data_IF_598263638781
#
_entry.id   IF_598263638781
#
_cell.length_a   1.000
_cell.length_b   1.000
_cell.length_c   1.000
_cell.angle_alpha   90.00
_cell.angle_beta   90.00
_cell.angle_gamma   90.00
#
_symmetry.space_group_name_H-M   'P 1'
#
loop_
_entity.id
_entity.type
_entity.pdbx_description
1 polymer ?
#
# COMPACT_ATOMS: atom_id res chain seq x y z
N UNK A 1 0.47 31.34 11.91
CA UNK A 1 0.12 31.10 10.29
C UNK A 1 0.77 30.60 9.22
N UNK A 2 0.36 29.88 8.08
CA UNK A 2 1.31 29.21 7.30
C UNK A 2 0.90 30.01 6.24
N UNK A 3 2.04 30.57 5.29
CA UNK A 3 1.46 31.82 4.16
C UNK A 3 1.25 30.57 3.07
N UNK A 4 -0.18 31.19 2.67
CA UNK A 4 -0.59 30.73 1.00
C UNK A 4 0.06 31.21 -0.29
N UNK A 5 0.40 31.38 -1.06
CA UNK A 5 0.81 31.58 -2.57
C UNK A 5 -0.05 31.79 -3.61
N UNK A 6 0.30 32.84 -4.10
CA UNK A 6 -1.04 33.51 -5.12
C UNK A 6 -1.77 32.34 -5.96
N UNK A 7 -0.65 31.67 -6.76
CA UNK A 7 -1.12 30.35 -6.68
C UNK A 7 -1.70 29.09 -6.14
N UNK A 8 -1.13 28.95 -4.83
CA UNK A 8 -2.56 27.94 -4.13
C UNK A 8 -4.07 28.72 -3.79
N UNK A 9 -4.56 30.13 -3.83
CA UNK A 9 -5.12 30.61 -3.83
C UNK A 9 -5.80 30.23 -5.30
N UNK A 10 -5.56 30.52 -6.54
CA UNK A 10 -5.78 30.53 -7.44
C UNK A 10 -6.21 28.83 -8.23
N UNK A 11 -5.65 27.63 -7.61
CA UNK A 11 -6.12 26.13 -7.73
C UNK A 11 -7.09 25.66 -6.52
N UNK A 12 -6.99 26.65 -5.61
CA UNK A 12 -8.09 26.25 -4.46
C UNK A 12 -9.93 26.98 -5.15
N UNK A 13 -9.98 27.62 -6.11
CA UNK A 13 -11.37 28.04 -6.72
C UNK A 13 -11.25 27.14 -7.72
N UNK A 14 -10.59 26.03 -8.51
CA UNK A 14 -10.79 25.78 -9.60
C UNK A 14 -10.74 24.05 -9.29
N UNK A 15 -10.68 23.74 -7.71
CA UNK A 15 -10.14 22.00 -7.20
C UNK A 15 -12.16 21.81 -6.85
N UNK A 16 -12.40 21.03 -7.77
CA UNK A 16 -13.80 20.24 -7.12
C UNK A 16 -13.47 19.30 -6.17
N UNK A 17 -14.19 19.59 -4.89
CA UNK A 17 -13.81 18.38 -4.02
C UNK A 17 -14.06 16.86 -4.27
N UNK A 18 -12.63 16.24 -4.10
CA UNK A 18 -12.87 15.09 -4.25
C UNK A 18 -13.57 14.03 -3.47
N UNK A 19 -14.04 12.79 -3.96
CA UNK A 19 -14.76 12.42 -2.94
C UNK A 19 -14.17 11.22 -1.55
N UNK A 20 -12.95 11.46 -1.47
CA UNK A 20 -11.72 12.14 -0.78
C UNK A 20 -11.87 13.27 0.53
N UNK A 21 -11.86 13.88 -0.19
CA UNK A 21 -11.70 15.00 0.49
C UNK A 21 -13.35 14.93 1.49
N UNK A 22 -14.33 14.71 0.57
CA UNK A 22 -16.03 14.74 1.39
C UNK A 22 -15.94 13.47 2.42
N UNK A 23 -14.88 12.58 2.18
CA UNK A 23 -15.09 11.36 2.99
C UNK A 23 -14.34 12.12 4.30
N UNK A 24 -13.62 12.79 4.07
CA UNK A 24 -12.70 13.09 5.49
C UNK A 24 -13.39 14.12 5.97
N UNK A 25 -13.64 14.53 5.15
CA UNK A 25 -14.85 16.31 6.40
C UNK A 25 -15.77 15.32 6.95
N UNK A 26 -16.52 14.42 6.39
CA UNK A 26 -17.38 13.38 7.05
C UNK A 26 -16.76 12.29 8.50
N UNK A 27 -15.80 12.60 8.36
CA UNK A 27 -14.94 11.86 9.19
C UNK A 27 -14.64 12.77 10.88
N UNK A 28 -14.03 14.34 9.99
CA UNK A 28 -14.01 15.28 10.95
C UNK A 28 -14.44 15.53 11.71
N UNK A 29 -16.90 15.27 11.50
CA UNK A 29 -17.42 16.01 11.81
C UNK A 29 -18.14 14.49 12.81
N UNK A 30 -18.00 13.34 12.46
CA UNK A 30 -18.65 12.49 13.43
C UNK A 30 -17.83 12.26 14.24
N UNK A 31 -16.44 12.13 14.37
CA UNK A 31 -15.61 11.58 15.39
C UNK A 31 -14.69 12.98 16.22
N UNK A 32 -15.11 12.48 17.47
CA UNK A 32 -14.64 13.60 18.48
C UNK A 32 -12.84 13.13 18.71
N UNK A 33 -12.50 13.61 17.56
CA UNK A 33 -10.38 13.11 17.38
C UNK A 33 -9.81 13.65 18.61
N UNK A 34 -9.79 14.69 18.82
CA UNK A 34 -8.86 15.09 20.25
C UNK A 34 -9.24 14.37 21.44
N UNK A 35 -10.62 13.74 21.87
CA UNK A 35 -11.30 12.90 23.01
C UNK A 35 -10.40 11.56 22.65
N UNK A 36 -10.30 11.14 21.81
CA UNK A 36 -10.17 10.16 21.43
C UNK A 36 -8.46 9.17 21.06
N UNK A 37 -7.90 10.94 20.61
CA UNK A 37 -6.47 10.64 20.98
C UNK A 37 -5.97 10.87 22.30
N UNK A 38 -6.71 11.69 22.91
CA UNK A 38 -6.36 12.07 24.35
C UNK A 38 -6.20 10.42 25.25
N UNK A 39 -7.38 9.93 24.87
CA UNK A 39 -7.43 8.09 25.65
C UNK A 39 -6.28 7.66 25.04
N UNK A 40 -5.97 7.22 24.27
CA UNK A 40 -4.87 6.56 23.64
C UNK A 40 -3.62 7.17 23.76
N UNK A 41 -3.16 7.91 23.76
CA UNK A 41 -1.88 8.91 23.99
C UNK A 41 -1.00 8.42 24.93
N UNK A 42 -1.80 8.29 26.30
CA UNK A 42 -0.94 7.62 27.60
C UNK A 42 -0.13 5.95 26.87
N UNK A 43 -0.59 5.45 26.28
CA UNK A 43 -0.56 4.02 25.57
C UNK A 43 0.66 3.96 24.13
N UNK A 44 0.47 5.33 24.06
CA UNK A 44 0.90 5.15 22.49
C UNK A 44 2.68 5.49 22.34
N UNK A 45 3.37 4.61 21.76
CA UNK A 45 4.74 4.90 22.07
C UNK A 45 5.58 6.03 21.35
N UNK A 46 6.34 6.40 22.70
CA UNK A 46 7.21 7.44 22.73
C UNK A 46 8.19 7.56 21.71
N UNK A 47 8.84 6.28 20.90
CA UNK A 47 9.64 6.49 20.17
C UNK A 47 10.79 6.65 20.27
N UNK A 48 11.50 5.60 21.24
CA UNK A 48 12.93 6.01 21.89
C UNK A 48 13.94 5.35 20.89
N UNK A 49 13.41 4.35 19.99
CA UNK A 49 14.31 3.32 19.00
C UNK A 49 13.97 3.12 18.13
N UNK A 50 14.51 3.15 16.75
CA UNK A 50 13.87 2.86 15.56
C UNK A 50 13.51 3.57 14.67
N UNK A 51 12.27 2.93 13.58
CA UNK A 51 11.44 4.68 13.06
C UNK A 51 10.66 5.40 13.72
N UNK A 52 10.54 7.07 13.56
CA UNK A 52 9.91 7.53 14.50
C UNK A 52 8.64 7.26 14.12
N UNK A 53 7.82 6.87 15.58
CA UNK A 53 5.82 6.41 15.79
C UNK A 53 5.54 7.83 14.51
N UNK A 54 4.63 6.97 13.76
CA UNK A 54 3.51 8.37 13.19
C UNK A 54 2.79 8.95 13.73
N UNK A 55 2.23 10.04 14.00
CA UNK A 55 1.34 10.78 14.85
C UNK A 55 -0.24 10.19 15.12
N UNK A 56 -0.45 9.79 16.25
CA UNK A 56 -1.52 9.50 16.64
C UNK A 56 -2.69 9.39 15.92
N UNK A 57 -3.00 10.45 15.88
CA UNK A 57 -4.24 10.81 15.07
C UNK A 57 -4.12 10.44 13.50
N UNK A 58 -3.20 10.40 13.04
CA UNK A 58 -2.51 9.83 11.56
C UNK A 58 -2.75 8.32 11.54
N UNK A 59 -2.14 7.77 13.21
CA UNK A 59 -2.59 5.74 13.02
C UNK A 59 -4.05 5.70 13.07
N UNK A 60 -4.67 6.27 14.02
CA UNK A 60 -6.07 6.13 14.05
C UNK A 60 -6.99 6.46 13.32
N UNK A 61 -6.83 7.24 12.44
CA UNK A 61 -7.67 7.62 10.95
C UNK A 61 -7.09 6.54 10.07
N UNK A 62 -5.94 5.66 10.09
CA UNK A 62 -5.52 4.80 9.18
C UNK A 62 -6.45 3.66 9.23
N UNK A 63 -5.90 3.31 10.94
CA UNK A 63 -7.32 1.73 11.32
C UNK A 63 -8.10 1.59 11.21
N UNK A 64 -9.08 3.02 11.12
CA UNK A 64 -10.27 3.30 10.90
C UNK A 64 -10.82 3.19 9.43
N UNK A 65 -10.10 3.78 8.73
CA UNK A 65 -9.84 3.02 7.00
C UNK A 65 -9.64 2.19 7.00
N UNK A 66 -9.06 1.27 7.87
CA UNK A 66 -8.68 -0.23 7.01
C UNK A 66 -9.67 -0.82 7.66
N UNK A 67 -10.65 -0.57 8.83
CA UNK A 67 -11.66 -1.15 9.26
C UNK A 67 -12.87 -0.89 8.42
N UNK A 68 -13.10 -0.01 7.82
CA UNK A 68 -14.77 0.41 7.17
C UNK A 68 -14.28 -0.07 6.31
N UNK A 69 -13.26 -0.13 4.96
CA UNK A 69 -12.87 -0.46 4.09
C UNK A 69 -12.66 -2.02 3.61
N UNK A 70 -12.18 -2.79 5.21
CA UNK A 70 -11.45 -3.55 5.33
C UNK A 70 -10.30 -4.18 4.54
N UNK A 71 -9.68 -3.13 4.42
CA UNK A 71 -8.40 -2.58 4.12
C UNK A 71 -7.08 -3.01 5.02
N UNK A 72 -7.38 -3.38 5.94
CA UNK A 72 -6.64 -4.46 6.86
C UNK A 72 -5.66 -5.77 6.43
N UNK A 73 -5.10 -5.65 6.15
CA UNK A 73 -4.25 -7.36 5.36
C UNK A 73 -4.29 -8.10 6.47
N UNK A 74 -5.75 -8.54 7.00
CA UNK A 74 -6.12 -9.65 8.40
C UNK A 74 -5.55 -10.83 8.49
N UNK A 75 -5.44 -11.31 6.63
CA UNK A 75 -5.22 -12.41 5.48
C UNK A 75 -3.84 -12.78 5.99
N UNK A 76 -2.74 -11.50 6.55
CA UNK A 76 -1.54 -12.20 6.25
C UNK A 76 -0.88 -12.70 7.70
N UNK A 77 -1.32 -14.00 7.89
CA UNK A 77 -0.32 -14.19 9.52
C UNK A 77 0.99 -14.27 9.15
N UNK A 78 1.89 -13.96 9.80
CA UNK A 78 3.26 -14.15 9.92
C UNK A 78 3.49 -15.57 10.46
N UNK A 79 4.39 -16.72 9.60
CA UNK A 79 4.24 -17.41 9.87
C UNK A 79 5.06 -18.44 11.70
N UNK A 80 5.99 -17.34 12.22
CA UNK A 80 6.25 -17.21 13.73
C UNK A 80 5.45 -17.42 14.49
N UNK A 81 3.78 -16.54 14.02
CA UNK A 81 3.25 -16.34 15.29
C UNK A 81 2.31 -17.83 15.04
N UNK A 82 2.20 -18.51 14.16
CA UNK A 82 0.91 -19.56 14.38
C UNK A 82 1.11 -20.44 14.72
N UNK A 83 0.71 -20.53 15.92
CA UNK A 83 1.16 -22.09 16.94
C UNK A 83 1.44 -24.09 15.80
N UNK A 84 2.23 -24.27 16.73
CA UNK A 84 2.60 -25.18 15.65
C UNK A 84 1.66 -26.33 16.09
N UNK A 85 1.36 -26.98 15.12
CA UNK A 85 0.00 -27.86 14.29
C UNK A 85 0.97 -29.14 14.68
N UNK A 86 0.07 -30.26 15.87
CA UNK A 86 0.44 -31.24 15.65
C UNK A 86 1.05 -32.33 14.53
N UNK A 87 2.31 -33.35 14.95
CA UNK A 87 2.90 -33.70 13.70
C UNK A 87 2.08 -34.52 12.66
N UNK A 88 0.87 -34.84 12.59
CA UNK A 88 -0.52 -35.77 11.51
C UNK A 88 -1.10 -34.58 11.03
N UNK A 89 -1.29 -33.33 11.76
CA UNK A 89 -2.97 -32.40 11.33
C UNK A 89 -2.42 -31.79 10.34
N UNK A 90 -3.23 -31.43 8.93
CA UNK A 90 -2.78 -30.42 8.03
C UNK A 90 -2.85 -29.16 8.25
N UNK A 91 -1.33 -28.29 8.64
CA UNK A 91 -1.41 -26.59 8.76
C UNK A 91 -1.74 -25.91 7.52
N UNK A 92 -3.37 -26.01 7.16
CA UNK A 92 -3.97 -25.47 6.11
C UNK A 92 -3.65 -23.83 6.05
N UNK A 93 -3.69 -23.52 7.48
CA UNK A 93 -3.34 -21.59 7.41
C UNK A 93 -2.10 -21.56 6.89
N UNK A 94 -0.93 -22.40 7.48
CA UNK A 94 0.49 -22.06 6.86
C UNK A 94 0.53 -22.19 5.33
N UNK A 95 -0.23 -23.36 5.04
CA UNK A 95 -0.33 -23.60 3.32
C UNK A 95 -0.41 -22.19 2.50
N UNK A 96 -1.86 -21.85 3.24
CA UNK A 96 -2.61 -20.83 2.54
C UNK A 96 -1.36 -19.91 2.75
N UNK A 97 -1.16 -19.50 4.02
CA UNK A 97 0.21 -18.36 4.01
C UNK A 97 1.33 -18.43 2.97
N UNK A 98 1.84 -19.35 3.23
CA UNK A 98 3.25 -19.67 2.48
C UNK A 98 2.84 -19.27 0.46
N UNK A 99 1.55 -19.47 0.04
CA UNK A 99 0.97 -19.67 -1.08
C UNK A 99 0.99 -18.20 -1.14
N UNK A 100 0.51 -17.37 -0.58
CA UNK A 100 0.57 -15.84 -0.52
C UNK A 100 1.84 -15.34 -0.46
N UNK A 101 2.60 -15.48 0.22
CA UNK A 101 4.16 -15.06 0.53
C UNK A 101 4.68 -15.21 -0.79
N UNK A 102 4.27 -16.63 -1.09
CA UNK A 102 5.27 -17.41 -2.74
C UNK A 102 4.28 -16.09 -3.92
N UNK A 103 2.95 -15.87 -3.91
CA UNK A 103 2.83 -15.32 -5.00
C UNK A 103 3.10 -13.74 -5.13
N UNK A 104 3.08 -13.25 -3.61
CA UNK A 104 3.50 -12.00 -3.22
C UNK A 104 4.86 -11.75 -3.85
N UNK A 105 5.90 -12.51 -3.41
CA UNK A 105 7.40 -12.50 -3.62
C UNK A 105 7.51 -12.20 -5.08
N UNK A 106 6.97 -13.03 -5.75
CA UNK A 106 6.85 -12.62 -7.28
C UNK A 106 6.47 -11.71 -8.39
N UNK A 107 5.07 -11.09 -7.54
CA UNK A 107 4.94 -9.75 -7.89
C UNK A 107 5.29 -8.88 -7.71
N UNK A 108 6.12 -9.04 -6.57
CA UNK A 108 6.70 -7.80 -5.76
C UNK A 108 8.22 -7.41 -6.62
N UNK A 109 8.68 -8.38 -7.09
CA UNK A 109 9.69 -8.54 -7.77
C UNK A 109 9.85 -7.76 -9.00
N UNK A 110 8.46 -8.24 -10.08
CA UNK A 110 8.46 -7.58 -11.40
C UNK A 110 7.85 -6.32 -11.00
N UNK A 111 7.24 -5.79 -9.77
CA UNK A 111 7.53 -4.12 -9.78
C UNK A 111 8.51 -3.48 -9.19
N UNK A 112 9.17 -4.05 -9.07
CA UNK A 112 10.52 -3.57 -8.42
C UNK A 112 11.43 -3.27 -9.78
N UNK A 113 11.44 -4.09 -10.46
CA UNK A 113 11.79 -3.78 -12.25
C UNK A 113 10.67 -2.59 -12.77
N UNK A 114 9.90 -3.01 -12.88
CA UNK A 114 8.99 -2.21 -13.55
C UNK A 114 9.48 -0.15 -12.42
N UNK A 115 9.52 -0.02 -11.20
CA UNK A 115 9.19 1.08 -10.58
C UNK A 115 10.84 1.67 -10.54
N UNK A 116 11.83 0.63 -10.73
CA UNK A 116 13.03 0.94 -10.20
C UNK A 116 14.05 0.71 -11.17
N UNK A 117 14.18 -0.37 -11.68
CA UNK A 117 15.19 -0.19 -13.11
C UNK A 117 14.19 0.20 -14.18
N UNK A 118 12.83 0.16 -14.50
CA UNK A 118 12.31 0.94 -15.79
C UNK A 118 11.94 2.53 -15.38
N UNK A 119 11.94 2.66 -14.10
CA UNK A 119 11.77 4.20 -13.92
C UNK A 119 10.23 4.47 -14.08
N UNK A 120 9.44 3.46 -13.56
CA UNK A 120 8.04 3.84 -13.59
C UNK A 120 7.66 4.39 -12.68
N UNK A 121 7.57 5.65 -12.41
CA UNK A 121 6.71 6.66 -11.20
C UNK A 121 5.78 7.27 -11.66
N UNK A 122 4.94 7.40 -12.56
CA UNK A 122 4.23 7.99 -13.26
C UNK A 122 3.08 7.64 -13.79
N UNK A 123 1.69 8.02 -14.39
CA UNK A 123 1.22 7.87 -15.81
C UNK A 123 1.93 8.85 -16.48
N UNK A 124 1.78 8.91 -17.84
CA UNK A 124 2.61 9.97 -18.49
C UNK A 124 1.67 9.97 -19.72
N UNK A 125 0.36 9.08 -20.28
CA UNK A 125 -0.15 9.57 -21.27
C UNK A 125 -1.71 9.92 -20.80
N UNK A 126 -2.40 11.04 -21.58
CA UNK A 126 -3.00 10.95 -21.59
C UNK A 126 -4.62 10.09 -21.87
N UNK A 127 -5.22 9.24 -20.81
CA UNK A 127 -6.37 8.40 -21.17
C UNK A 127 -5.41 7.01 -20.82
N UNK A 128 -7.22 6.31 -20.01
CA UNK A 128 -6.74 4.70 -19.63
C UNK A 128 -5.71 3.92 -20.14
N UNK A 129 -6.71 3.67 -21.29
CA UNK A 129 -6.12 2.79 -22.46
C UNK A 129 -4.71 3.00 -22.82
N UNK A 130 -3.99 4.17 -22.88
CA UNK A 130 -2.90 4.22 -23.10
C UNK A 130 -1.91 4.22 -22.14
N UNK A 131 -1.83 3.93 -20.93
CA UNK A 131 -1.08 3.90 -19.95
C UNK A 131 -1.30 2.46 -19.14
N UNK A 132 -2.69 1.75 -19.90
CA UNK A 132 -3.08 0.45 -19.52
C UNK A 132 -1.90 -0.63 -21.16
N UNK A 133 -1.55 0.10 -21.94
CA UNK A 133 -0.91 -0.59 -22.88
C UNK A 133 0.51 -0.88 -22.26
N UNK A 134 0.95 0.62 -21.70
CA UNK A 134 2.33 0.84 -21.32
C UNK A 134 2.73 -0.02 -20.22
N UNK A 135 2.16 -0.18 -19.94
CA UNK A 135 1.88 -1.29 -18.37
C UNK A 135 2.23 -2.49 -19.08
N UNK A 136 1.38 -3.47 -19.96
CA UNK A 136 1.63 -4.34 -20.57
C UNK A 136 2.62 -4.67 -21.23
N UNK A 137 3.39 -3.46 -21.93
CA UNK A 137 4.50 -3.40 -22.92
C UNK A 137 5.75 -3.95 -21.73
N UNK A 138 6.10 -3.04 -20.26
CA UNK A 138 6.35 -2.64 -19.40
C UNK A 138 6.37 -4.03 -18.83
N UNK A 139 5.32 -4.90 -18.21
CA UNK A 139 5.93 -6.16 -17.41
C UNK A 139 5.88 -7.13 -18.84
N UNK A 140 6.07 -7.26 -20.26
CA UNK A 140 6.71 -7.90 -21.31
C UNK A 140 7.64 -7.61 -21.40
N UNK A 141 8.66 -6.49 -21.23
CA UNK A 141 10.11 -5.90 -20.89
C UNK A 141 10.22 -6.86 -19.55
N UNK A 142 10.02 -6.46 -18.47
CA UNK A 142 9.84 -6.89 -17.16
C UNK A 142 10.52 -8.48 -16.84
N UNK A 143 9.30 -9.47 -17.70
CA UNK A 143 9.82 -10.49 -17.89
C UNK A 143 10.63 -11.34 -18.80
N UNK A 144 11.39 -10.23 -19.78
CA UNK A 144 12.72 -10.58 -20.91
C UNK A 144 14.10 -10.29 -20.35
N UNK A 145 13.71 -8.82 -18.87
CA UNK A 145 14.27 -8.80 -18.28
C UNK A 145 15.13 -9.62 -17.56
N UNK A 146 14.12 -10.24 -16.86
CA UNK A 146 14.34 -11.60 -15.59
C UNK A 146 14.74 -12.93 -16.61
N UNK A 147 14.52 -13.21 -17.45
CA UNK A 147 15.33 -13.99 -18.47
C UNK A 147 16.60 -14.01 -18.52
N UNK A 148 16.79 -13.25 -19.07
CA UNK A 148 17.96 -12.53 -19.65
C UNK A 148 19.27 -12.44 -18.68
N UNK A 149 18.69 -11.70 -17.20
CA UNK A 149 19.44 -11.97 -15.96
C UNK A 149 19.10 -13.81 -15.58
N UNK A 150 18.71 -14.72 -16.10
CA UNK A 150 18.87 -16.22 -15.75
C UNK A 150 19.25 -16.62 -16.71
N UNK A 151 19.91 -16.03 -17.61
CA UNK A 151 20.51 -16.28 -18.84
C UNK A 151 19.86 -17.65 -19.63
N UNK A 152 18.70 -17.96 -19.08
CA UNK A 152 17.46 -18.78 -19.90
C UNK A 152 17.29 -18.15 -21.57
N UNK A 153 17.24 -18.91 -22.29
CA UNK A 153 16.54 -18.95 -23.63
C UNK A 153 15.03 -18.95 -23.63
N UNK A 154 14.37 -17.97 -24.57
CA UNK A 154 13.07 -17.92 -24.86
C UNK A 154 13.04 -19.47 -25.19
N UNK A 155 12.17 -20.23 -25.10
CA UNK A 155 11.43 -21.39 -25.67
C UNK A 155 10.21 -20.82 -26.54
N UNK A 156 10.41 -21.13 -27.71
CA UNK A 156 8.72 -21.09 -28.81
C UNK A 156 7.65 -21.56 -27.86
N UNK A 157 6.82 -21.44 -27.87
CA UNK A 157 4.96 -21.86 -27.47
C UNK A 157 4.92 -22.79 -28.64
#
# INVERSE_FOLDING_TARGET
MKQETITDIEYSFRKKKTKREEFLEIMDEIIPWDEWVGVIEPYYPNGKRGRPPMGIEKMLRMYLLQIWFNLSDPANRRPGTLPRVSDNAIDWERYIENRKSSVRCKVEHAFRIIKCQFGYKKTAYRGLKKNENRLYAMFACANLYALAIAERKLCPA
#
